data_IF_288731997120
#
_entry.id   IF_288731997120
#
_cell.length_a   1.000
_cell.length_b   1.000
_cell.length_c   1.000
_cell.angle_alpha   90.00
_cell.angle_beta   90.00
_cell.angle_gamma   90.00
#
_symmetry.space_group_name_H-M   'P 1'
#
loop_
_entity.id
_entity.type
_entity.pdbx_description
1 polymer ?
#
# COMPACT_ATOMS: atom_id res chain seq x y z
N UNK A 1 16.43 4.08 -6.21
CA UNK A 1 14.94 3.99 -5.98
C UNK A 1 13.93 3.20 -6.01
N UNK A 2 13.53 4.10 -4.58
CA UNK A 2 12.25 2.97 -4.46
C UNK A 2 11.00 3.18 -5.27
N UNK A 3 10.62 2.22 -5.26
CA UNK A 3 8.84 2.25 -6.00
C UNK A 3 8.18 2.81 -4.64
N UNK A 4 7.16 3.58 -5.10
CA UNK A 4 6.19 3.89 -4.01
C UNK A 4 4.79 2.87 -4.11
N UNK A 5 4.28 2.41 -3.37
CA UNK A 5 3.39 1.39 -3.36
C UNK A 5 2.08 1.60 -2.56
N UNK A 6 0.81 1.75 -3.17
CA UNK A 6 -0.46 1.33 -2.14
C UNK A 6 -0.99 0.02 -2.31
N UNK A 7 -1.36 -0.06 -0.99
CA UNK A 7 -2.06 -1.50 -0.84
C UNK A 7 -3.35 -1.18 -0.43
N UNK A 8 -4.10 -1.90 -1.53
CA UNK A 8 -5.68 -1.91 -1.90
C UNK A 8 -6.42 -2.86 -1.08
N UNK A 9 -6.56 -2.98 0.02
CA UNK A 9 -7.32 -4.48 0.74
C UNK A 9 -8.48 -4.23 1.44
N UNK A 10 -9.65 -5.47 1.32
CA UNK A 10 -11.33 -4.69 2.19
C UNK A 10 -11.02 -5.25 3.71
N UNK A 11 -10.23 -6.47 3.88
CA UNK A 11 -10.18 -7.07 4.92
C UNK A 11 -8.84 -6.45 6.02
N UNK A 12 -8.74 -6.33 6.71
CA UNK A 12 -7.97 -5.62 7.38
C UNK A 12 -6.92 -6.51 8.26
N UNK A 13 -6.81 -7.48 8.46
CA UNK A 13 -6.03 -8.61 9.24
C UNK A 13 -5.22 -8.87 7.74
N UNK A 14 -5.80 -8.93 6.66
CA UNK A 14 -5.02 -9.50 5.03
C UNK A 14 -4.40 -8.12 4.95
N UNK A 15 -4.69 -6.72 4.84
CA UNK A 15 -4.08 -5.66 4.55
C UNK A 15 -3.04 -5.34 5.83
N UNK A 16 -3.26 -5.57 6.87
CA UNK A 16 -2.16 -5.96 7.85
C UNK A 16 -1.37 -6.40 7.53
N UNK A 17 -1.32 -7.87 7.36
CA UNK A 17 -0.21 -8.75 6.95
C UNK A 17 0.61 -8.33 6.06
N UNK A 18 -0.05 -7.79 4.97
CA UNK A 18 0.69 -7.86 3.64
C UNK A 18 1.20 -6.48 3.87
N UNK A 19 1.38 -5.39 4.79
CA UNK A 19 2.11 -4.63 5.45
C UNK A 19 3.34 -4.64 5.83
N UNK A 20 2.85 -5.17 7.05
CA UNK A 20 4.00 -5.92 8.09
C UNK A 20 5.00 -7.40 7.49
N UNK A 21 4.35 -8.12 7.09
CA UNK A 21 4.71 -9.38 6.57
C UNK A 21 5.90 -9.42 5.69
N UNK A 22 5.76 -8.51 4.46
CA UNK A 22 6.79 -8.89 3.93
C UNK A 22 8.08 -7.25 3.75
N UNK A 23 9.07 -7.59 3.27
CA UNK A 23 10.03 -6.54 3.81
C UNK A 23 9.95 -5.92 2.41
N UNK A 24 9.22 -4.74 1.74
CA UNK A 24 9.23 -4.14 0.98
C UNK A 24 10.42 -3.30 0.81
N UNK A 25 11.02 -2.74 1.82
CA UNK A 25 12.22 -2.25 1.24
C UNK A 25 13.59 -3.15 0.50
N UNK A 26 13.68 -4.31 1.01
CA UNK A 26 14.61 -5.38 0.38
C UNK A 26 14.20 -5.69 -1.15
N UNK A 27 12.50 -5.48 -1.46
CA UNK A 27 11.96 -5.44 -3.01
C UNK A 27 12.49 -4.45 -3.70
N UNK A 28 12.98 -3.17 -2.81
CA UNK A 28 13.03 -2.06 -3.45
C UNK A 28 11.78 -0.92 -3.55
N UNK A 29 11.00 -1.05 -2.90
CA UNK A 29 9.56 -0.36 -2.34
C UNK A 29 9.44 0.10 -1.25
N UNK A 30 8.73 0.72 -1.00
CA UNK A 30 7.97 1.82 0.11
C UNK A 30 6.29 1.72 0.30
N UNK A 31 5.90 1.23 1.09
CA UNK A 31 4.48 1.62 1.43
C UNK A 31 4.15 2.93 1.56
N UNK A 32 3.18 3.87 0.48
CA UNK A 32 3.17 4.96 0.97
C UNK A 32 1.39 5.29 1.76
N UNK A 33 0.74 4.46 1.25
CA UNK A 33 -0.56 4.31 1.85
C UNK A 33 -1.78 2.95 1.92
N UNK A 34 -2.15 2.35 2.32
CA UNK A 34 -3.40 1.79 2.90
C UNK A 34 -4.64 1.78 2.27
N UNK A 35 -5.68 0.87 1.71
CA UNK A 35 -6.83 1.53 1.80
C UNK A 35 -7.75 0.41 2.09
N UNK A 36 -8.87 0.66 2.26
CA UNK A 36 -10.12 -0.39 2.71
C UNK A 36 -10.72 -0.86 1.19
N UNK A 37 -10.62 -0.44 0.56
CA UNK A 37 -11.53 -0.17 -0.98
C UNK A 37 -11.18 0.87 -2.26
N UNK A 38 -11.50 0.58 -3.13
CA UNK A 38 -11.46 1.22 -4.61
C UNK A 38 -11.37 3.05 -4.54
N UNK A 39 -12.54 3.14 -3.84
CA UNK A 39 -12.93 4.87 -3.74
C UNK A 39 -11.38 5.25 -2.80
N UNK A 40 -11.27 4.82 -1.71
CA UNK A 40 -10.27 5.25 -0.62
C UNK A 40 -8.92 4.54 -1.49
N UNK A 41 -8.59 4.05 -2.24
CA UNK A 41 -7.53 3.60 -2.96
C UNK A 41 -7.30 4.99 -4.12
N UNK A 42 -8.45 4.68 -4.73
CA UNK A 42 -8.01 5.91 -5.57
C UNK A 42 -7.62 7.21 -5.12
N UNK A 43 -8.06 7.81 -3.98
CA UNK A 43 -7.83 8.87 -3.34
C UNK A 43 -6.36 9.25 -2.50
N UNK A 44 -5.90 7.96 -2.36
CA UNK A 44 -4.54 7.25 -1.69
C UNK A 44 -3.45 7.42 -3.11
N UNK A 45 -4.17 7.03 -4.31
CA UNK A 45 -2.95 7.09 -5.32
C UNK A 45 -2.84 8.66 -5.93
N UNK A 46 -3.66 9.23 -5.67
CA UNK A 46 -4.07 10.67 -6.52
C UNK A 46 -3.01 11.46 -5.17
N UNK A 47 -3.69 11.55 -4.26
CA UNK A 47 -2.20 12.12 -3.23
C UNK A 47 -1.09 11.58 -3.12
N UNK A 48 -0.67 10.59 -3.23
CA UNK A 48 0.72 9.88 -2.81
C UNK A 48 1.17 9.59 -4.31
N UNK A 49 0.20 9.82 -5.15
CA UNK A 49 1.33 9.73 -6.92
C UNK A 49 2.15 8.87 -6.71
N UNK A 50 2.06 7.63 -6.26
CA UNK A 50 2.96 6.39 -6.74
C UNK A 50 3.34 5.99 -8.04
#
# INVERSE_FOLDING_TARGET
MLLKVVIVEDEEIIRKGLTFALNWLDMGCIIVGTAKDGAEGLETIRREQP
#
